data_IF_680250102255
#
_entry.id   IF_680250102255
#
_cell.length_a   1.000
_cell.length_b   1.000
_cell.length_c   1.000
_cell.angle_alpha   90.00
_cell.angle_beta   90.00
_cell.angle_gamma   90.00
#
_symmetry.space_group_name_H-M   'P 1'
#
loop_
_entity.id
_entity.type
_entity.pdbx_description
1 polymer ?
#
# COMPACT_ATOMS: atom_id res chain seq x y z
N UNK A 1 9.45 16.84 8.23
CA UNK A 1 9.05 16.17 6.57
C UNK A 1 8.56 16.49 5.97
N UNK A 2 8.37 16.48 4.55
CA UNK A 2 7.03 17.07 3.83
C UNK A 2 6.79 15.47 3.28
N UNK A 3 5.68 15.64 2.89
CA UNK A 3 4.70 14.67 2.19
C UNK A 3 4.29 15.65 1.00
N UNK A 4 4.35 15.48 -0.02
CA UNK A 4 4.23 15.98 -2.02
C UNK A 4 3.44 15.42 -2.66
N UNK A 5 2.37 14.92 -3.05
CA UNK A 5 1.19 14.87 -3.84
C UNK A 5 1.41 16.02 -5.21
N UNK A 6 1.34 14.68 -6.03
CA UNK A 6 2.10 15.07 -7.76
C UNK A 6 1.18 14.93 -8.56
N UNK A 7 0.14 15.39 -9.74
CA UNK A 7 -0.60 15.01 -10.54
C UNK A 7 -0.13 16.09 -11.55
N UNK A 8 -1.08 15.83 -12.79
CA UNK A 8 -1.18 16.41 -13.92
C UNK A 8 -2.56 16.62 -14.08
N UNK A 9 -2.87 17.96 -14.47
CA UNK A 9 -4.34 18.47 -14.68
C UNK A 9 -4.34 18.97 -15.98
N UNK A 10 -5.43 18.50 -16.59
CA UNK A 10 -6.31 18.81 -17.89
C UNK A 10 -7.16 20.14 -17.91
N UNK A 11 -7.08 21.39 -18.55
CA UNK A 11 -8.36 22.59 -18.75
C UNK A 11 -8.14 22.49 -19.71
N UNK A 12 -8.25 21.99 -20.78
CA UNK A 12 -8.95 21.75 -21.84
C UNK A 12 -9.89 21.56 -22.17
N UNK A 13 -11.10 22.43 -22.61
CA UNK A 13 -12.48 21.98 -22.92
C UNK A 13 -12.58 20.74 -23.51
N UNK A 14 -13.83 20.15 -23.06
CA UNK A 14 -14.36 19.06 -23.13
C UNK A 14 -14.43 18.58 -24.71
N UNK A 15 -14.32 17.09 -25.15
CA UNK A 15 -14.03 17.25 -26.57
C UNK A 15 -12.31 17.74 -27.42
N UNK A 16 -11.92 18.27 -26.63
CA UNK A 16 -10.71 19.14 -26.96
C UNK A 16 -8.93 17.93 -26.87
N UNK A 17 -8.34 17.77 -27.46
CA UNK A 17 -6.90 17.16 -27.09
C UNK A 17 -6.53 17.56 -25.60
N UNK A 18 -6.28 16.58 -24.92
CA UNK A 18 -5.94 17.32 -23.48
C UNK A 18 -4.49 17.92 -23.29
N UNK A 19 -4.79 19.03 -22.49
CA UNK A 19 -3.18 19.40 -22.30
C UNK A 19 -2.83 19.62 -20.78
N UNK A 20 -2.06 18.53 -20.82
CA UNK A 20 -1.24 18.14 -18.98
C UNK A 20 -0.62 18.68 -18.51
N UNK A 21 -1.04 19.83 -17.25
CA UNK A 21 0.38 20.74 -17.08
C UNK A 21 0.47 19.88 -15.39
N UNK A 22 1.80 19.93 -15.07
CA UNK A 22 1.77 19.58 -13.74
C UNK A 22 1.56 20.27 -12.58
N UNK A 23 1.27 19.56 -11.56
CA UNK A 23 0.65 20.50 -10.37
C UNK A 23 1.43 19.34 -9.10
N UNK A 24 1.53 20.00 -8.21
CA UNK A 24 1.84 19.82 -7.11
C UNK A 24 1.12 20.47 -5.90
N UNK A 25 0.51 19.49 -4.81
CA UNK A 25 0.34 19.57 -3.35
C UNK A 25 0.91 19.62 -2.57
N UNK A 26 1.47 20.28 -1.24
CA UNK A 26 2.42 19.77 0.03
C UNK A 26 1.78 19.98 0.91
N UNK A 27 2.03 18.70 2.09
CA UNK A 27 1.62 18.25 2.89
C UNK A 27 2.96 18.04 3.99
N UNK A 28 2.73 18.69 5.23
CA UNK A 28 3.36 18.15 6.53
C UNK A 28 2.79 16.28 6.88
N UNK A 29 4.36 16.70 7.77
CA UNK A 29 4.73 15.21 8.07
C UNK A 29 3.20 14.46 9.04
N UNK A 30 2.54 15.45 9.69
CA UNK A 30 1.08 14.86 10.41
C UNK A 30 0.02 15.19 9.88
N UNK A 31 0.11 15.40 8.04
CA UNK A 31 -1.12 15.82 7.54
C UNK A 31 -1.12 14.06 6.65
N UNK A 32 -0.63 12.91 6.84
CA UNK A 32 -0.68 11.91 6.02
C UNK A 32 -2.12 11.21 5.51
N UNK A 33 -3.37 11.50 6.40
CA UNK A 33 -4.18 10.95 6.19
C UNK A 33 -5.47 12.26 5.27
N UNK A 34 -5.16 13.53 5.61
CA UNK A 34 -5.43 14.28 3.91
C UNK A 34 -4.61 14.61 2.74
N UNK A 35 -3.52 14.22 3.01
CA UNK A 35 -3.01 13.67 1.52
C UNK A 35 -3.06 12.55 1.24
N UNK A 36 -3.64 11.62 1.54
CA UNK A 36 -4.33 10.19 0.92
C UNK A 36 -5.50 10.73 0.60
N UNK A 37 -6.73 11.31 1.28
CA UNK A 37 -8.04 12.32 0.69
C UNK A 37 -7.53 12.51 0.03
N UNK A 38 -7.08 13.47 -0.63
CA UNK A 38 -6.41 14.48 -1.31
C UNK A 38 -6.06 13.14 -2.55
N UNK A 39 -5.33 12.71 -2.64
CA UNK A 39 -5.21 11.40 -3.78
C UNK A 39 -6.62 11.00 -4.26
N UNK A 40 -6.95 10.68 -3.15
CA UNK A 40 -9.10 9.88 -3.51
C UNK A 40 -9.49 10.72 -4.64
N UNK A 41 -9.48 12.17 -3.40
CA UNK A 41 -10.39 13.43 -4.48
C UNK A 41 -9.65 13.35 -6.05
N UNK A 42 -7.98 13.47 -6.38
CA UNK A 42 -7.72 13.78 -7.36
C UNK A 42 -8.30 12.76 -8.20
N UNK A 43 -7.76 11.81 -8.27
CA UNK A 43 -8.17 10.27 -8.76
C UNK A 43 -9.57 9.92 -9.33
N UNK A 44 -10.38 10.94 -8.51
CA UNK A 44 -11.75 10.63 -8.94
C UNK A 44 -12.09 11.63 -10.29
N UNK A 45 -11.45 12.94 -10.27
CA UNK A 45 -11.44 13.81 -11.15
C UNK A 45 -11.22 13.55 -12.64
N UNK A 46 -11.97 13.47 -13.46
CA UNK A 46 -11.69 12.78 -14.81
C UNK A 46 -10.56 14.03 -15.44
N UNK A 47 -10.64 15.17 -14.73
CA UNK A 47 -9.31 16.16 -15.42
C UNK A 47 -8.08 15.75 -14.87
N UNK A 48 -7.67 14.90 -13.90
CA UNK A 48 -6.23 14.90 -13.14
C UNK A 48 -5.96 13.50 -13.93
N UNK A 49 -4.81 13.67 -14.18
CA UNK A 49 -4.03 12.19 -14.08
C UNK A 49 -2.62 11.66 -13.53
N UNK A 50 -2.23 11.04 -13.52
CA UNK A 50 -0.66 10.43 -12.83
C UNK A 50 -0.50 11.11 -11.47
N UNK A 51 -1.81 10.58 -11.11
CA UNK A 51 -2.06 11.10 -9.06
C UNK A 51 -1.16 10.44 -9.08
N UNK A 52 0.33 10.63 -7.88
CA UNK A 52 1.46 10.15 -7.30
C UNK A 52 1.77 10.86 -6.47
N UNK A 53 1.82 10.10 -5.02
CA UNK A 53 2.32 10.57 -3.42
C UNK A 53 4.08 10.30 -3.12
N UNK A 54 4.55 11.50 -2.93
CA UNK A 54 6.00 10.85 -2.18
C UNK A 54 6.18 11.51 -0.65
N UNK A 55 6.50 10.47 -0.27
CA UNK A 55 6.19 10.75 1.72
C UNK A 55 8.03 10.39 1.87
N UNK A 56 8.36 11.15 2.52
CA UNK A 56 9.98 11.64 3.41
C UNK A 56 9.75 10.97 4.79
N UNK A 57 8.84 10.45 5.42
CA UNK A 57 8.28 10.36 6.69
C UNK A 57 9.08 9.72 7.42
N UNK A 58 9.90 10.57 8.81
CA UNK A 58 10.96 9.86 9.52
C UNK A 58 10.85 8.37 9.95
N UNK A 59 9.19 8.46 10.74
CA UNK A 59 8.67 7.31 11.66
C UNK A 59 8.11 6.36 10.40
N UNK A 60 7.84 6.12 9.41
CA UNK A 60 7.37 5.42 8.65
C UNK A 60 8.02 4.43 8.07
N UNK A 61 9.36 4.90 7.70
CA UNK A 61 10.45 4.03 7.54
C UNK A 61 10.94 3.10 9.18
N UNK A 62 11.04 2.01 9.51
CA UNK A 62 10.94 1.25 10.77
C UNK A 62 13.20 1.44 10.66
N UNK A 63 13.12 1.23 11.88
CA UNK A 63 14.93 1.89 12.29
C UNK A 63 15.59 1.56 11.00
N UNK A 64 16.61 2.80 11.24
CA UNK A 64 17.36 2.94 10.44
C UNK A 64 18.13 1.77 10.23
N UNK A 65 18.66 1.07 8.98
CA UNK A 65 19.09 -0.06 8.71
C UNK A 65 18.76 -1.30 8.76
N UNK A 66 17.21 -1.20 9.41
CA UNK A 66 16.35 -2.61 9.43
C UNK A 66 15.44 -2.99 8.32
N UNK A 67 15.95 -3.17 7.42
CA UNK A 67 15.13 -3.76 6.09
C UNK A 67 14.19 -5.19 6.13
N UNK A 68 14.11 -5.90 7.05
CA UNK A 68 13.51 -7.37 6.87
C UNK A 68 13.65 -8.03 8.80
N UNK A 69 12.95 -9.01 8.57
CA UNK A 69 12.60 -9.73 9.93
C UNK A 69 14.43 -10.60 9.74
N UNK A 70 14.96 -10.38 11.40
CA UNK A 70 16.45 -10.70 11.19
C UNK A 70 15.85 -11.51 13.08
N UNK A 71 16.91 -13.18 12.73
CA UNK A 71 15.99 -13.79 14.27
C UNK A 71 14.72 -13.74 14.41
N UNK A 72 14.12 -13.88 14.02
CA UNK A 72 12.67 -14.11 14.02
C UNK A 72 11.52 -12.96 14.70
N UNK A 73 12.30 -11.59 14.42
CA UNK A 73 11.84 -10.64 15.02
C UNK A 73 11.72 -9.68 14.22
N UNK A 74 10.44 -8.64 14.17
CA UNK A 74 9.78 -7.98 12.87
C UNK A 74 10.98 -6.76 13.27
N UNK A 75 11.16 -5.68 12.36
CA UNK A 75 11.67 -4.25 12.69
C UNK A 75 11.65 -3.50 13.67
N UNK A 76 10.70 -3.48 14.37
CA UNK A 76 9.85 -3.07 15.72
C UNK A 76 10.38 -3.71 17.02
N UNK A 77 11.00 -4.36 16.73
CA UNK A 77 11.54 -5.61 17.83
C UNK A 77 10.82 -6.83 18.32
N UNK A 78 8.96 -7.18 17.83
CA UNK A 78 8.21 -7.85 18.72
C UNK A 78 8.63 -9.13 17.60
N UNK A 79 8.24 -10.62 18.40
CA UNK A 79 8.53 -11.61 17.59
C UNK A 79 7.63 -11.90 16.56
N UNK A 80 8.15 -12.32 15.25
CA UNK A 80 7.20 -12.22 14.08
C UNK A 80 6.80 -13.96 14.57
N UNK A 81 5.48 -13.77 14.61
CA UNK A 81 4.88 -15.37 14.78
C UNK A 81 4.19 -15.96 13.29
N UNK A 82 4.77 -14.69 12.32
CA UNK A 82 4.05 -15.67 10.79
C UNK A 82 4.76 -16.46 10.61
N UNK A 83 3.87 -17.67 10.25
CA UNK A 83 4.10 -18.67 9.21
C UNK A 83 3.16 -19.18 8.36
N UNK A 84 3.64 -19.79 6.70
CA UNK A 84 2.43 -20.44 5.70
C UNK A 84 1.78 -21.11 6.63
N UNK A 85 2.28 -22.15 6.91
CA UNK A 85 2.03 -23.46 8.00
C UNK A 85 0.30 -22.57 9.29
N UNK A 86 0.60 -21.74 9.57
CA UNK A 86 -0.65 -21.26 10.13
C UNK A 86 -1.49 -20.22 9.75
N UNK A 87 -1.22 -19.79 8.76
CA UNK A 87 -2.37 -19.13 7.67
C UNK A 87 -2.81 -19.52 6.63
N UNK A 88 -2.05 -20.14 5.85
CA UNK A 88 -2.54 -20.45 4.69
C UNK A 88 -2.21 -22.21 4.58
N UNK A 89 -2.16 -22.72 5.73
CA UNK A 89 -1.73 -24.06 6.04
C UNK A 89 -0.62 -24.72 5.48
N UNK A 90 -0.61 -25.90 6.47
CA UNK A 90 1.49 -26.77 6.41
C UNK A 90 0.43 -26.97 4.75
N UNK A 91 2.32 -27.44 3.80
CA UNK A 91 2.14 -27.91 3.01
C UNK A 91 1.72 -29.18 3.01
N UNK A 92 0.73 -30.45 1.79
CA UNK A 92 0.33 -31.33 2.21
C UNK A 92 0.85 -32.66 1.84
N UNK A 93 2.31 -32.51 1.07
CA UNK A 93 3.09 -33.28 0.01
C UNK A 93 3.28 -34.31 0.95
N UNK A 94 3.30 -34.65 1.95
CA UNK A 94 3.91 -35.66 3.28
C UNK A 94 2.67 -35.55 3.99
N UNK A 95 1.21 -35.25 4.09
CA UNK A 95 0.53 -35.67 4.77
C UNK A 95 -0.22 -37.03 4.81
N UNK A 96 -0.08 -37.56 6.10
CA UNK A 96 -0.87 -38.78 6.35
C UNK A 96 -1.91 -38.81 6.32
N UNK A 97 -2.96 -37.66 6.32
CA UNK A 97 -4.17 -37.57 5.93
C UNK A 97 -4.85 -37.47 4.83
N UNK A 98 -5.49 -37.75 4.06
CA UNK A 98 -6.08 -37.51 3.03
C UNK A 98 -6.28 -36.20 2.55
N UNK A 99 -6.99 -35.83 1.45
CA UNK A 99 -8.03 -34.03 1.52
C UNK A 99 -9.27 -34.44 1.66
N UNK A 100 -9.76 -33.57 2.23
CA UNK A 100 -11.08 -33.93 2.31
C UNK A 100 -12.08 -33.41 1.70
N UNK A 101 -13.21 -33.72 1.39
CA UNK A 101 -14.03 -33.77 0.03
C UNK A 101 -14.86 -32.44 0.47
N UNK A 102 -15.55 -31.76 -0.33
CA UNK A 102 -17.03 -31.40 0.23
C UNK A 102 -17.52 -31.87 1.03
N UNK A 103 -17.93 -33.15 0.79
CA UNK A 103 -19.28 -33.95 1.00
C UNK A 103 -18.46 -34.16 2.84
N UNK A 104 -17.34 -34.24 3.34
CA UNK A 104 -16.42 -34.15 4.30
C UNK A 104 -16.69 -33.05 5.34
N UNK A 105 -16.53 -31.53 4.68
CA UNK A 105 -17.11 -30.26 5.92
C UNK A 105 -18.38 -29.80 5.81
N UNK A 106 -19.64 -30.39 5.42
CA UNK A 106 -21.23 -29.98 5.97
C UNK A 106 -21.65 -31.58 6.66
N UNK A 107 -20.83 -31.98 7.42
CA UNK A 107 -21.43 -33.19 8.16
C UNK A 107 -20.71 -32.86 9.74
#
# INVERSE_FOLDING_TARGET
>A
MSIVVFYLRNQSPEGAAPAWQPECLHFSDKQMSEALKQCQLLRADAHNAHVTISSEMREMVGPMGVSAVEEGRTPDGQDYEWSKAGRAGKSRRNAKEPPRSREDMDR
#
